data_IF_665115285480
#
_entry.id   IF_665115285480
#
_cell.length_a   1.000
_cell.length_b   1.000
_cell.length_c   1.000
_cell.angle_alpha   90.00
_cell.angle_beta   90.00
_cell.angle_gamma   90.00
#
_symmetry.space_group_name_H-M   'P 1'
#
loop_
_entity.id
_entity.type
_entity.pdbx_description
1 polymer ?
#
# COMPACT_ATOMS: atom_id res chain seq x y z
N UNK A 1 10.32 -2.15 4.13
CA UNK A 1 9.19 -1.03 4.56
C UNK A 1 8.37 -1.18 5.28
N UNK A 2 8.47 -0.29 6.60
CA UNK A 2 7.94 -0.11 7.48
C UNK A 2 6.53 -0.11 7.52
N UNK A 3 5.68 -0.88 8.39
CA UNK A 3 4.42 -0.74 8.19
C UNK A 3 4.15 -0.61 9.62
N UNK A 4 3.21 0.16 10.11
CA UNK A 4 2.23 0.91 11.44
C UNK A 4 1.92 -0.42 12.22
N UNK A 5 2.66 -1.01 13.03
CA UNK A 5 3.12 -2.42 13.79
C UNK A 5 1.46 -3.05 13.83
N UNK A 6 1.06 -1.73 14.91
CA UNK A 6 -0.64 -1.99 15.62
C UNK A 6 -1.73 -2.50 14.47
N UNK A 7 -1.54 -1.47 13.48
CA UNK A 7 -2.83 -2.11 12.12
C UNK A 7 -2.67 -2.93 11.70
N UNK A 8 -1.32 -3.43 11.16
CA UNK A 8 -0.99 -4.31 10.71
C UNK A 8 -1.38 -5.94 11.53
N UNK A 9 -1.13 -6.25 12.86
CA UNK A 9 -2.08 -6.58 13.79
C UNK A 9 -3.43 -6.72 13.52
N UNK A 10 -3.96 -5.65 13.60
CA UNK A 10 -5.41 -5.45 13.70
C UNK A 10 -5.78 -6.05 12.19
N UNK A 11 -5.00 -5.99 11.13
CA UNK A 11 -5.63 -6.01 10.07
C UNK A 11 -6.20 -7.23 9.85
N UNK A 12 -7.38 -7.27 8.90
CA UNK A 12 -8.03 -8.87 8.40
C UNK A 12 -8.75 -8.91 6.83
N UNK A 13 -8.46 -7.58 6.48
CA UNK A 13 -9.21 -7.46 5.14
C UNK A 13 -7.96 -5.93 4.26
N UNK A 14 -7.38 -6.82 3.21
CA UNK A 14 -6.80 -5.50 2.18
C UNK A 14 -7.93 -5.41 1.11
N UNK A 15 -8.17 -4.05 0.59
CA UNK A 15 -8.69 -3.82 -0.50
C UNK A 15 -7.76 -2.99 -1.50
N UNK A 16 -7.41 -3.73 -2.24
CA UNK A 16 -6.76 -3.70 -3.64
C UNK A 16 -7.43 -2.44 -4.81
N UNK A 17 -6.17 -1.59 -4.73
CA UNK A 17 -7.05 -0.18 -5.92
C UNK A 17 -6.16 -0.47 -6.98
N UNK A 18 -6.47 0.12 -8.22
CA UNK A 18 -6.00 0.38 -8.98
C UNK A 18 -6.37 1.68 -9.39
N UNK A 19 -5.18 2.61 -9.30
CA UNK A 19 -5.53 4.11 -9.27
C UNK A 19 -5.70 4.58 -10.56
N UNK A 20 -6.43 5.81 -10.33
CA UNK A 20 -6.39 6.51 -11.49
C UNK A 20 -5.71 8.39 -11.35
N UNK A 21 -4.93 8.13 -10.22
CA UNK A 21 -4.76 9.58 -10.05
C UNK A 21 -4.31 9.84 -8.35
N UNK A 22 -4.06 11.23 -8.52
CA UNK A 22 -3.65 11.60 -6.99
C UNK A 22 -5.32 12.12 -6.39
N UNK A 23 -5.26 11.59 -5.03
CA UNK A 23 -6.20 12.39 -3.96
C UNK A 23 -6.55 14.13 -4.33
N UNK A 24 -7.59 14.39 -4.58
CA UNK A 24 -7.99 15.98 -4.77
C UNK A 24 -7.91 16.70 -3.07
N UNK A 25 -7.83 16.11 -2.26
CA UNK A 25 -7.35 17.23 -0.81
C UNK A 25 -6.72 15.99 0.08
N UNK A 26 -6.11 16.62 0.71
CA UNK A 26 -5.26 15.89 1.80
C UNK A 26 -5.55 14.43 2.11
N UNK A 27 -7.44 14.92 2.98
CA UNK A 27 -7.65 13.68 3.57
C UNK A 27 -8.28 12.65 2.92
N UNK A 28 -8.36 13.16 1.32
CA UNK A 28 -8.48 12.19 0.82
C UNK A 28 -8.72 10.32 0.44
N UNK A 29 -9.27 9.90 0.19
CA UNK A 29 -8.35 8.45 -0.52
C UNK A 29 -7.71 8.81 -1.68
N UNK A 30 -6.98 8.22 -2.11
CA UNK A 30 -6.51 7.76 -3.76
C UNK A 30 -7.35 7.60 -4.77
N UNK A 31 -7.81 8.29 -5.62
CA UNK A 31 -8.95 7.26 -6.55
C UNK A 31 -8.14 6.35 -7.80
N UNK A 32 -9.51 5.40 -7.67
CA UNK A 32 -9.50 4.41 -8.21
C UNK A 32 -10.60 3.27 -8.51
N UNK A 33 -10.20 1.97 -8.49
CA UNK A 33 -11.48 1.10 -8.97
C UNK A 33 -10.39 -0.16 -8.10
N UNK A 34 -11.33 -0.47 -7.28
CA UNK A 34 -10.85 -1.46 -6.26
C UNK A 34 -11.17 -3.03 -7.56
N UNK A 35 -10.28 -3.61 -7.30
CA UNK A 35 -9.48 -4.42 -8.36
C UNK A 35 -9.75 -6.00 -7.12
N UNK A 36 -9.75 -6.20 -5.95
CA UNK A 36 -9.35 -7.61 -5.56
C UNK A 36 -9.83 -6.67 -3.86
N UNK A 37 -10.19 -7.79 -3.39
CA UNK A 37 -10.06 -8.05 -1.74
C UNK A 37 -9.25 -9.35 -1.35
N UNK A 38 -8.53 -9.11 -0.58
CA UNK A 38 -7.59 -9.86 0.33
C UNK A 38 -7.97 -10.07 1.80
N UNK A 39 -8.38 -11.33 2.29
CA UNK A 39 -8.55 -11.47 3.58
C UNK A 39 -8.14 -12.91 4.02
N UNK A 40 -8.04 -12.62 5.75
CA UNK A 40 -7.04 -13.62 6.15
C UNK A 40 -5.73 -13.57 6.07
N UNK A 41 -5.84 -15.29 5.53
CA UNK A 41 -4.16 -15.33 5.16
C UNK A 41 -3.49 -14.83 4.05
N UNK A 42 -4.23 -14.51 2.82
CA UNK A 42 -3.86 -13.75 1.86
C UNK A 42 -3.40 -12.14 2.17
N UNK A 43 -4.50 -11.48 3.49
CA UNK A 43 -3.83 -10.16 3.68
C UNK A 43 -2.84 -10.47 4.57
N UNK A 44 -2.54 -11.52 5.44
CA UNK A 44 -1.06 -11.72 5.83
C UNK A 44 -0.24 -11.77 5.17
N UNK A 45 -0.34 -12.62 4.35
CA UNK A 45 0.59 -12.93 3.37
C UNK A 45 1.42 -11.08 2.73
N UNK A 46 0.40 -10.74 2.21
CA UNK A 46 0.42 -9.58 1.29
C UNK A 46 1.27 -8.45 2.24
N UNK A 47 0.82 -8.14 3.63
CA UNK A 47 1.67 -7.41 4.62
C UNK A 47 2.56 -7.92 4.76
N UNK A 48 3.32 -8.92 5.25
CA UNK A 48 4.44 -9.59 5.14
C UNK A 48 4.93 -9.45 3.87
N UNK A 49 4.42 -9.62 2.63
CA UNK A 49 5.32 -8.94 1.73
C UNK A 49 5.95 -7.78 1.73
N UNK A 50 4.53 -6.90 1.75
CA UNK A 50 5.17 -5.45 1.83
C UNK A 50 6.32 -4.57 2.76
N UNK A 51 5.95 -5.63 4.17
CA UNK A 51 6.80 -5.67 5.04
C UNK A 51 8.38 -5.96 4.47
N UNK A 52 8.66 -6.94 4.02
CA UNK A 52 10.33 -7.49 3.38
C UNK A 52 10.80 -6.54 1.97
N UNK A 53 10.07 -5.42 1.74
CA UNK A 53 10.79 -4.33 1.17
C UNK A 53 11.79 -3.91 1.15
N UNK A 54 13.17 -3.73 0.78
CA UNK A 54 14.20 -3.75 0.74
C UNK A 54 13.91 -1.79 0.41
N UNK A 55 14.79 -0.80 1.71
CA UNK A 55 15.15 0.22 1.61
C UNK A 55 15.16 0.71 0.14
N UNK A 56 15.12 2.33 -0.34
CA UNK A 56 16.03 2.56 -1.58
C UNK A 56 16.24 4.47 -1.21
N UNK A 57 16.94 4.35 -2.11
CA UNK A 57 17.16 5.98 -2.02
C UNK A 57 16.34 6.83 -2.86
N UNK A 58 15.83 8.03 -2.40
CA UNK A 58 15.29 8.99 -3.14
C UNK A 58 15.39 9.33 -4.40
N UNK A 59 14.47 8.92 -5.08
CA UNK A 59 14.30 9.33 -6.47
C UNK A 59 13.96 10.97 -6.96
N UNK A 60 14.53 11.70 -7.77
CA UNK A 60 13.92 12.67 -8.44
C UNK A 60 12.69 12.88 -9.51
N UNK A 61 11.11 12.20 -9.07
CA UNK A 61 10.78 12.04 -10.17
C UNK A 61 9.40 12.20 -9.80
N UNK A 62 8.08 12.27 -10.45
CA UNK A 62 6.80 13.09 -9.77
C UNK A 62 6.03 11.58 -9.36
N UNK A 63 5.41 11.59 -8.10
CA UNK A 63 5.21 10.60 -7.31
C UNK A 63 3.59 10.49 -8.54
N UNK A 64 3.44 9.53 -9.42
CA UNK A 64 2.58 8.68 -9.98
C UNK A 64 2.28 7.29 -9.71
N UNK A 65 1.55 7.24 -8.17
CA UNK A 65 1.35 5.98 -8.06
C UNK A 65 0.12 4.93 -9.19
N UNK A 66 0.56 3.84 -9.37
CA UNK A 66 -0.64 2.54 -10.15
C UNK A 66 -1.61 1.81 -8.90
N UNK A 67 -0.94 1.55 -7.62
CA UNK A 67 -1.58 0.85 -7.06
C UNK A 67 -1.54 1.26 -5.89
N UNK A 68 -2.99 1.03 -4.71
CA UNK A 68 -3.10 1.04 -3.46
C UNK A 68 -3.50 -0.16 -3.18
N UNK A 69 -3.34 -0.03 -1.57
CA UNK A 69 -3.52 -0.93 -0.34
C UNK A 69 -4.67 -0.10 0.70
N UNK A 70 -5.85 -0.43 1.02
CA UNK A 70 -6.55 0.19 2.09
C UNK A 70 -6.36 -1.06 2.94
N UNK A 71 -6.58 -1.11 4.44
CA UNK A 71 -6.34 -2.06 5.33
C UNK A 71 -7.69 -1.97 6.56
N UNK A 72 -8.26 -2.54 6.71
CA UNK A 72 -9.17 -2.51 7.33
C UNK A 72 -9.62 -3.49 8.60
N UNK A 73 -9.41 -3.38 9.52
CA UNK A 73 -9.84 -4.31 11.10
C UNK A 73 -11.29 -4.74 10.77
N UNK A 74 -11.60 -5.66 11.88
CA UNK A 74 -12.60 -6.44 12.19
C UNK A 74 -13.82 -5.62 11.87
N UNK A 75 -13.96 -4.06 12.37
CA UNK A 75 -15.11 -3.74 12.18
C UNK A 75 -15.70 -2.37 10.98
N UNK A 76 -14.48 -3.25 9.93
CA UNK A 76 -14.80 -2.56 8.51
C UNK A 76 -15.09 -1.03 8.26
N UNK A 77 -14.96 -0.38 9.19
CA UNK A 77 -15.09 0.76 9.33
C UNK A 77 -13.84 2.04 8.46
N UNK A 78 -13.37 3.50 8.75
CA UNK A 78 -12.50 3.64 7.86
C UNK A 78 -11.28 3.00 7.82
N UNK A 79 -10.50 2.97 6.59
CA UNK A 79 -9.45 2.28 6.53
C UNK A 79 -7.91 2.73 7.93
N UNK A 80 -7.71 1.49 8.15
CA UNK A 80 -6.47 1.99 9.59
C UNK A 80 -5.13 2.33 8.44
N UNK A 81 -5.09 2.12 7.34
CA UNK A 81 -3.80 2.94 6.67
C UNK A 81 -4.52 2.69 4.97
N UNK A 82 -3.91 3.53 3.97
CA UNK A 82 -4.03 3.31 2.84
C UNK A 82 -2.10 3.40 2.36
N UNK A 83 -2.01 2.55 1.34
CA UNK A 83 -0.61 2.61 1.15
C UNK A 83 -0.24 2.86 -0.41
N UNK A 84 -0.20 4.01 -1.28
CA UNK A 84 -0.05 3.75 -2.47
C UNK A 84 1.54 4.16 -3.55
N UNK A 85 1.69 2.99 -3.96
CA UNK A 85 3.41 2.30 -5.10
C UNK A 85 3.24 2.84 -5.92
N UNK A 86 4.28 3.87 -5.81
CA UNK A 86 5.23 4.36 -7.23
C UNK A 86 6.22 3.48 -7.75
N UNK A 87 6.27 2.37 -8.94
CA UNK A 87 7.44 1.35 -8.65
C UNK A 87 8.08 2.01 -9.43
N UNK A 88 7.72 3.13 -10.49
CA UNK A 88 8.42 4.02 -11.30
C UNK A 88 9.73 4.80 -10.57
N UNK A 89 8.91 6.07 -9.33
CA UNK A 89 9.89 6.47 -8.67
C UNK A 89 10.10 5.50 -7.42
N UNK A 90 10.08 4.46 -7.30
CA UNK A 90 10.45 4.29 -5.63
C UNK A 90 10.29 4.62 -4.60
N UNK A 91 8.63 4.73 -4.40
CA UNK A 91 8.38 5.64 -3.45
C UNK A 91 6.81 4.65 -3.34
N UNK A 92 6.55 5.13 -2.04
CA UNK A 92 4.88 4.52 -1.43
C UNK A 92 4.98 5.79 -0.31
N UNK A 93 3.72 6.18 0.04
CA UNK A 93 3.29 7.08 0.65
C UNK A 93 1.91 6.79 1.40
N UNK A 94 1.68 6.14 2.92
CA UNK A 94 0.76 6.17 3.56
C UNK A 94 -0.30 7.21 3.98
N UNK A 95 -1.35 6.99 4.73
CA UNK A 95 -2.15 7.85 4.57
C UNK A 95 -3.05 6.82 6.01
N UNK A 96 -3.42 7.90 7.11
CA UNK A 96 -4.41 7.11 7.71
C UNK A 96 -4.20 7.06 9.48
N UNK A 97 -5.12 7.14 10.14
CA UNK A 97 -4.92 7.44 11.47
C UNK A 97 -3.94 6.30 12.41
N UNK A 98 -3.65 5.69 11.99
CA UNK A 98 -3.08 4.70 12.29
C UNK A 98 -1.29 4.75 11.31
N UNK A 99 -1.07 5.95 11.01
CA UNK A 99 0.47 6.28 10.00
C UNK A 99 0.72 7.08 10.79
N UNK A 100 1.90 6.35 11.66
CA UNK A 100 2.68 8.02 12.36
C UNK A 100 3.68 9.04 11.19
N UNK A 101 4.11 9.98 11.29
CA UNK A 101 4.72 10.87 10.25
C UNK A 101 5.82 10.55 9.69
N UNK A 102 6.49 9.68 10.57
CA UNK A 102 7.63 9.00 10.17
C UNK A 102 7.69 7.67 8.84
N UNK A 103 6.53 7.36 8.71
CA UNK A 103 6.04 6.08 7.85
C UNK A 103 5.37 6.59 6.65
N UNK A 104 4.85 7.91 6.55
CA UNK A 104 4.23 8.17 5.89
C UNK A 104 4.87 8.55 4.49
N UNK A 105 6.28 8.91 4.38
CA UNK A 105 7.08 8.61 2.75
C UNK A 105 8.45 7.72 2.90
N UNK A 106 7.96 6.92 2.26
CA UNK A 106 9.30 5.20 2.22
C UNK A 106 9.57 5.64 0.75
N UNK A 107 10.73 4.90 0.89
CA UNK A 107 11.61 4.42 -0.59
C UNK A 107 11.96 3.00 -0.61
N UNK A 108 11.46 2.51 -2.09
CA UNK A 108 11.86 0.76 -1.89
C UNK A 108 12.14 0.38 -3.20
N UNK A 109 13.21 -0.53 -2.97
CA UNK A 109 14.14 -1.41 -4.39
C UNK A 109 13.09 -1.63 -5.32
N UNK A 110 12.64 -1.08 -6.20
CA UNK A 110 11.03 -2.04 -6.83
C UNK A 110 11.56 -3.21 -8.26
N UNK A 111 13.19 -3.57 -8.00
CA UNK A 111 13.33 -4.63 -8.83
C UNK A 111 13.93 -5.63 -7.89
N UNK A 112 13.74 -5.13 -6.12
CA UNK A 112 14.06 -5.96 -5.78
C UNK A 112 12.77 -7.73 -5.94
N UNK A 113 12.94 -8.66 -5.03
CA UNK A 113 12.01 -9.80 -5.28
C UNK A 113 11.01 -10.12 -4.95
N UNK A 114 10.83 -9.22 -3.36
CA UNK A 114 9.62 -8.63 -3.15
C UNK A 114 8.71 -7.84 -3.86
N UNK A 115 8.81 -6.56 -4.26
CA UNK A 115 8.67 -5.75 -4.64
C UNK A 115 8.20 -6.46 -6.08
N UNK A 116 9.12 -7.21 -6.92
CA UNK A 116 8.19 -7.93 -8.24
C UNK A 116 7.70 -8.79 -8.11
N UNK A 117 7.17 -9.31 -6.60
CA UNK A 117 5.91 -10.47 -6.46
C UNK A 117 5.28 -9.68 -6.21
N UNK A 118 5.30 -8.59 -5.07
CA UNK A 118 3.87 -7.57 -5.15
C UNK A 118 3.23 -6.90 -6.40
N UNK A 119 3.90 -6.79 -7.18
CA UNK A 119 3.85 -6.33 -8.67
C UNK A 119 2.99 -7.02 -9.27
N UNK A 120 3.20 -8.53 -9.42
CA UNK A 120 2.94 -9.58 -9.94
C UNK A 120 1.44 -9.94 -9.57
N UNK A 121 1.02 -9.73 -7.76
CA UNK A 121 0.08 -9.93 -7.50
C UNK A 121 -0.94 -8.88 -7.79
N UNK A 122 -0.36 -7.42 -7.79
CA UNK A 122 -1.30 -6.45 -7.94
C UNK A 122 -1.80 -6.74 -9.54
N UNK A 123 -0.98 -7.06 -10.44
CA UNK A 123 -1.47 -7.11 -12.10
C UNK A 123 -2.22 -8.45 -11.57
N UNK A 124 -2.23 -9.09 -11.23
CA UNK A 124 -3.06 -10.23 -10.93
C UNK A 124 -4.25 -10.46 -10.54
N UNK A 125 -4.40 -9.27 -9.93
CA UNK A 125 -5.69 -8.41 -8.70
C UNK A 125 -7.39 -8.56 -9.32
N UNK A 126 -7.76 -9.21 -9.11
CA UNK A 126 -9.59 -9.56 -10.20
C UNK A 126 -10.85 -9.24 -8.85
N UNK A 127 -11.43 -8.34 -9.02
CA UNK A 127 -12.89 -8.29 -8.50
C UNK A 127 -13.70 -8.73 -8.37
#
# INVERSE_FOLDING_TARGET
MRLPAEAVDSTVLIEVVRLSGLPAGRDDPYPGTVAAHWAGSEAAAALSLMASLPGSEQHRCGFSPGWSVRAYDAHLGAALFEAAFCFTCHEVRMRGTAVPPDLATQYFDPDSAPAQNLLSLFRGAHA
#
